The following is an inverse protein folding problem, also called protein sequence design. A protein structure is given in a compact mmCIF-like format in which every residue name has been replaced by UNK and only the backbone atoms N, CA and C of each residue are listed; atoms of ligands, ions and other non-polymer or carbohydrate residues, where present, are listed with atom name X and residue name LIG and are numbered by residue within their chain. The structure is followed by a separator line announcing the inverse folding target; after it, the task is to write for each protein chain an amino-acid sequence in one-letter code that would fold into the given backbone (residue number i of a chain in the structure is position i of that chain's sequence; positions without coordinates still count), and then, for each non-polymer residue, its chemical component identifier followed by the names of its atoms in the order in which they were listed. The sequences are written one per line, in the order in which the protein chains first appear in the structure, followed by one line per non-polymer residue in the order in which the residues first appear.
data_IF_007230325656
#
_entry.id   IF_007230325656
#
_cell.length_a   1.000
_cell.length_b   1.000
_cell.length_c   1.000
_cell.angle_alpha   90.00
_cell.angle_beta   90.00
_cell.angle_gamma   90.00
#
_symmetry.space_group_name_H-M   'P 1'
#
loop_
_entity.id
_entity.type
_entity.pdbx_description
1 polymer ?
#
# COMPACT_ATOMS: atom_id res chain seq x y z
N UNK A 1 -6.49 40.63 -27.03
CA UNK A 1 -6.54 38.83 -26.60
C UNK A 1 -5.97 38.00 -25.65
N UNK A 2 -7.42 37.11 -25.21
CA UNK A 2 -7.10 35.91 -24.22
C UNK A 2 -6.90 36.47 -22.45
N UNK A 3 -7.37 36.44 -21.78
CA UNK A 3 -7.49 36.23 -20.47
C UNK A 3 -6.88 34.75 -19.87
N UNK A 4 -5.74 34.46 -19.48
CA UNK A 4 -5.12 32.98 -18.74
C UNK A 4 -6.15 32.84 -18.17
N UNK A 5 -7.15 31.81 -18.00
CA UNK A 5 -8.06 31.64 -16.61
C UNK A 5 -6.94 31.01 -15.82
N UNK A 6 -6.80 31.10 -15.15
CA UNK A 6 -5.93 30.16 -13.86
C UNK A 6 -6.89 29.12 -13.13
N UNK A 7 -7.29 27.77 -13.97
CA UNK A 7 -7.44 26.67 -13.63
C UNK A 7 -7.34 26.18 -12.24
N UNK A 8 -8.03 26.61 -10.91
CA UNK A 8 -8.10 26.52 -9.37
C UNK A 8 -7.32 25.08 -9.15
N UNK A 9 -5.99 25.42 -8.40
CA UNK A 9 -5.49 24.33 -8.23
C UNK A 9 -6.03 23.58 -7.54
N UNK A 10 -6.10 22.16 -7.82
CA UNK A 10 -7.04 21.33 -6.98
C UNK A 10 -6.50 21.21 -5.96
N UNK A 11 -7.40 21.67 -4.94
CA UNK A 11 -6.87 21.53 -3.63
C UNK A 11 -6.75 20.40 -3.33
N UNK A 12 -5.58 19.93 -2.17
CA UNK A 12 -4.52 18.36 -2.01
C UNK A 12 -5.95 18.08 -0.79
N UNK A 13 -6.72 17.32 -0.94
CA UNK A 13 -7.63 16.27 0.04
C UNK A 13 -7.22 16.00 0.90
N UNK A 14 -6.96 16.38 2.05
CA UNK A 14 -6.56 15.67 3.43
C UNK A 14 -6.50 14.48 3.16
N UNK A 15 -5.65 13.18 3.68
CA UNK A 15 -5.57 11.98 3.80
C UNK A 15 -6.47 11.37 4.49
N UNK A 16 -7.70 11.30 4.61
CA UNK A 16 -8.93 10.73 5.54
C UNK A 16 -8.51 9.30 5.50
N UNK A 17 -8.61 8.49 6.36
CA UNK A 17 -8.71 7.01 6.53
C UNK A 17 -9.47 6.30 7.22
N UNK A 18 -11.14 6.01 6.42
CA UNK A 18 -12.23 5.65 7.32
C UNK A 18 -13.04 6.74 8.17
N UNK A 19 -12.71 8.39 7.28
CA UNK A 19 -13.30 9.40 8.27
C UNK A 19 -12.15 9.77 9.57
N UNK A 20 -11.06 9.48 9.70
CA UNK A 20 -10.00 9.66 10.42
C UNK A 20 -8.99 10.20 9.75
N UNK A 21 -8.32 11.28 10.25
CA UNK A 21 -7.05 12.02 9.88
C UNK A 21 -6.09 11.89 10.02
N UNK A 22 -4.86 11.89 9.21
CA UNK A 22 -3.78 11.38 9.82
C UNK A 22 -2.89 11.56 10.66
N UNK A 23 -2.77 13.24 11.37
CA UNK A 23 -2.49 13.04 12.50
C UNK A 23 -3.11 12.31 13.74
N UNK A 24 -4.46 12.44 13.70
CA UNK A 24 -4.92 11.07 14.61
C UNK A 24 -4.58 9.93 14.47
N UNK A 25 -4.43 9.28 13.26
CA UNK A 25 -4.15 7.97 12.92
C UNK A 25 -2.20 7.61 13.45
N UNK A 26 -1.62 8.76 14.29
CA UNK A 26 -0.61 8.70 14.46
C UNK A 26 -0.25 8.41 15.99
N UNK A 27 -1.47 9.13 16.59
CA UNK A 27 -2.03 9.33 17.70
C UNK A 27 -2.84 8.29 18.53
N UNK A 28 -3.11 7.91 17.81
CA UNK A 28 -4.37 6.37 18.57
C UNK A 28 -3.53 5.11 18.70
N UNK A 29 -3.92 4.46 19.62
CA UNK A 29 -3.77 3.07 20.60
C UNK A 29 -3.94 2.25 19.18
N UNK A 30 -2.99 1.32 19.53
CA UNK A 30 -3.13 0.11 18.43
C UNK A 30 -4.26 -0.71 18.53
N UNK A 31 -5.04 -0.60 19.38
CA UNK A 31 -6.32 -1.89 19.81
C UNK A 31 -7.11 -0.75 18.72
N UNK A 32 -7.41 0.31 18.69
CA UNK A 32 -8.51 1.22 18.14
C UNK A 32 -8.23 1.02 16.51
N UNK A 33 -6.76 1.15 15.78
CA UNK A 33 -6.38 1.05 14.85
C UNK A 33 -6.38 -0.44 14.08
N UNK A 34 -6.49 -1.54 15.10
CA UNK A 34 -6.47 -2.94 14.45
C UNK A 34 -8.36 -2.94 14.11
N UNK A 35 -9.29 -2.41 14.99
CA UNK A 35 -10.82 -2.01 14.55
C UNK A 35 -10.75 -1.38 13.37
N UNK A 36 -10.22 0.05 12.89
CA UNK A 36 -9.89 0.37 11.23
C UNK A 36 -9.58 -0.59 10.24
N UNK A 37 -8.44 -1.28 10.86
CA UNK A 37 -7.74 -2.02 9.24
C UNK A 37 -8.98 -3.35 8.78
N UNK A 38 -8.91 -3.76 7.82
CA UNK A 38 -9.55 -4.68 7.04
C UNK A 38 -8.94 -6.44 7.65
N UNK A 39 -10.15 -7.09 7.34
CA UNK A 39 -10.01 -8.37 8.23
C UNK A 39 -8.73 -9.63 8.17
N UNK A 40 -7.84 -9.06 7.00
CA UNK A 40 -6.39 -9.78 6.87
C UNK A 40 -5.19 -8.91 7.97
N UNK A 41 -5.47 -7.51 7.49
CA UNK A 41 -4.40 -7.20 8.33
C UNK A 41 -4.49 -7.07 10.48
N UNK A 42 -6.09 -7.26 10.43
CA UNK A 42 -6.69 -7.39 11.73
C UNK A 42 -6.12 -8.99 12.50
N UNK A 43 -6.02 -9.48 11.58
CA UNK A 43 -6.11 -10.86 11.61
C UNK A 43 -4.41 -11.58 12.11
N UNK A 44 -3.54 -10.40 11.46
CA UNK A 44 -2.22 -10.65 11.56
C UNK A 44 -1.54 -9.95 12.55
N UNK A 45 -2.36 -8.65 12.59
CA UNK A 45 -1.61 -8.06 13.82
C UNK A 45 -2.30 -8.85 15.62
N UNK A 46 -3.51 -9.18 15.31
CA UNK A 46 -4.14 -10.08 16.13
C UNK A 46 -2.92 -11.46 16.73
N UNK A 47 -2.22 -11.94 15.42
CA UNK A 47 -1.15 -12.82 15.89
C UNK A 47 -0.62 -12.27 16.35
N UNK A 48 0.38 -10.94 16.57
CA UNK A 48 1.46 -10.20 17.03
C UNK A 48 2.64 -10.29 16.08
N UNK A 49 3.29 -9.69 16.05
CA UNK A 49 4.79 -8.92 14.95
C UNK A 49 5.90 -9.74 15.60
N UNK A 50 6.18 -10.37 14.52
CA UNK A 50 7.55 -11.03 15.35
C UNK A 50 8.89 -9.73 15.45
N UNK A 51 9.69 -10.73 16.02
CA UNK A 51 10.99 -9.80 16.61
C UNK A 51 11.51 -9.10 14.84
N UNK A 52 11.65 -9.28 14.01
CA UNK A 52 12.18 -9.08 12.49
C UNK A 52 11.46 -7.61 12.27
N UNK A 53 10.21 -7.53 12.80
CA UNK A 53 9.20 -6.50 12.25
C UNK A 53 9.43 -5.54 13.52
N UNK A 54 9.79 -5.59 14.51
CA UNK A 54 9.81 -4.63 15.80
C UNK A 54 11.33 -4.19 15.05
N UNK A 55 12.29 -5.10 14.64
CA UNK A 55 13.52 -4.81 14.54
C UNK A 55 13.40 -3.54 13.13
N UNK A 56 12.88 -3.71 12.15
CA UNK A 56 12.49 -3.09 10.89
C UNK A 56 11.97 -1.61 11.83
N UNK A 57 10.92 -1.66 12.30
CA UNK A 57 10.29 -0.43 12.80
C UNK A 57 11.07 0.35 13.67
N UNK A 58 11.86 -0.08 14.50
CA UNK A 58 12.94 0.61 15.25
C UNK A 58 14.06 1.39 14.32
N UNK A 59 14.60 0.88 12.87
CA UNK A 59 15.41 1.41 12.51
C UNK A 59 14.43 2.37 11.44
N UNK A 60 13.32 2.10 11.09
CA UNK A 60 12.70 3.53 10.23
C UNK A 60 12.19 4.21 11.42
N UNK A 61 12.24 4.35 12.71
CA UNK A 61 12.08 5.71 13.56
C UNK A 61 13.52 5.77 14.05
N UNK A 62 14.55 5.33 13.98
CA UNK A 62 15.75 6.02 14.10
C UNK A 62 16.20 7.00 12.27
N UNK A 63 15.84 6.25 11.50
CA UNK A 63 16.16 6.67 9.78
C UNK A 63 15.23 8.51 9.74
N UNK A 64 14.19 8.23 10.56
CA UNK A 64 12.87 9.44 10.22
C UNK A 64 12.85 10.93 11.16
N UNK A 65 14.06 9.89 12.59
CA UNK A 65 14.65 11.02 13.29
C UNK A 65 15.82 11.79 13.27
N UNK A 66 16.99 11.07 12.50
CA UNK A 66 17.90 11.62 11.79
C UNK A 66 17.79 13.04 10.72
N UNK A 67 17.25 12.36 10.11
CA UNK A 67 16.44 12.80 8.75
C UNK A 67 16.49 14.30 8.65
N UNK A 68 16.82 15.33 7.83
CA UNK A 68 16.91 16.41 7.69
C UNK A 68 15.47 16.62 7.66
N UNK A 69 14.68 18.13 8.27
CA UNK A 69 13.82 18.61 8.55
C UNK A 69 12.93 18.97 6.71
N UNK A 70 13.73 18.80 5.40
CA UNK A 70 13.26 19.15 4.11
C UNK A 70 13.52 17.80 3.51
N UNK A 71 14.43 16.67 3.99
CA UNK A 71 15.06 15.99 3.03
C UNK A 71 14.46 14.11 3.21
N UNK A 72 14.19 13.54 2.50
CA UNK A 72 13.51 12.59 2.63
C UNK A 72 14.26 11.44 3.35
N UNK A 73 14.07 10.69 3.95
CA UNK A 73 14.81 9.37 4.94
C UNK A 73 15.58 8.41 3.96
N UNK A 74 17.08 8.18 5.18
CA UNK A 74 17.69 7.11 4.34
C UNK A 74 16.76 5.98 4.13
N UNK A 75 17.07 5.46 2.87
CA UNK A 75 16.68 4.09 1.99
C UNK A 75 16.59 3.26 2.81
N UNK A 76 15.86 2.44 4.20
CA UNK A 76 16.05 1.27 4.73
C UNK A 76 15.32 -0.30 3.80
N UNK A 77 16.43 -0.76 3.62
CA UNK A 77 16.34 -2.14 2.57
C UNK A 77 15.99 -3.07 3.86
N UNK A 78 15.06 -3.37 3.11
CA UNK A 78 14.57 -5.06 3.96
C UNK A 78 14.04 -5.98 3.31
N UNK A 79 14.02 -7.04 3.44
CA UNK A 79 13.53 -8.49 2.53
C UNK A 79 11.99 -8.89 3.18
N UNK A 80 11.30 -8.42 4.16
CA UNK A 80 10.30 -8.59 4.89
C UNK A 80 8.76 -7.83 4.01
N UNK A 81 8.73 -9.06 2.76
CA UNK A 81 7.56 -8.17 2.12
C UNK A 81 5.89 -8.74 2.43
N UNK A 82 6.12 -9.64 3.91
CA UNK A 82 4.85 -9.53 4.50
C UNK A 82 4.34 -8.52 5.61
N UNK A 83 5.54 -7.45 5.71
CA UNK A 83 4.95 -6.26 6.81
C UNK A 83 4.01 -5.51 6.36
N UNK A 84 3.08 -5.44 6.79
CA UNK A 84 1.80 -4.49 7.01
C UNK A 84 2.45 -2.65 6.97
N UNK A 85 2.13 -1.71 6.44
CA UNK A 85 2.19 -0.22 6.21
C UNK A 85 1.59 -0.22 7.84
N UNK A 86 2.54 0.55 8.53
CA UNK A 86 1.44 1.10 9.71
C UNK A 86 1.57 2.80 9.52
N UNK A 87 0.44 3.59 9.70
CA UNK A 87 0.51 4.83 9.56
C UNK A 87 2.15 5.94 10.38
N UNK A 88 2.44 5.03 11.20
CA UNK A 88 3.82 5.61 11.65
C UNK A 88 5.09 5.87 10.41
N UNK A 89 5.21 4.45 9.33
CA UNK A 89 5.70 3.97 8.06
C UNK A 89 5.63 5.26 7.32
N UNK A 90 4.65 6.22 7.36
CA UNK A 90 4.35 7.05 5.82
C UNK A 90 5.15 8.25 6.04
N UNK A 91 5.63 8.46 4.53
CA UNK A 91 7.12 9.49 4.59
C UNK A 91 8.52 9.13 4.93
N UNK A 92 8.23 7.60 5.04
CA UNK A 92 9.48 7.03 4.99
C UNK A 92 10.05 5.90 3.51
N UNK A 93 10.93 6.33 2.94
CA UNK A 93 11.64 5.43 1.72
C UNK A 93 11.98 3.58 2.50
N UNK A 94 11.55 2.98 1.48
CA UNK A 94 12.03 1.47 2.16
C UNK A 94 12.11 0.64 0.52
N UNK A 95 13.39 0.46 0.64
CA UNK A 95 13.78 -0.68 -0.24
C UNK A 95 13.36 -2.00 0.14
N UNK A 96 12.39 -2.59 -0.84
CA UNK A 96 11.91 -4.11 -1.08
C UNK A 96 12.11 -4.90 -1.77
N UNK A 97 12.87 -6.08 -1.31
CA UNK A 97 13.59 -6.43 -2.40
C UNK A 97 12.81 -7.44 -3.09
N UNK A 98 13.30 -7.85 -4.52
CA UNK A 98 12.11 -8.75 -5.43
C UNK A 98 12.40 -9.99 -5.64
N UNK A 99 13.91 -10.44 -5.36
CA UNK A 99 14.43 -11.58 -5.53
C UNK A 99 15.96 -11.40 -6.36
N UNK A 100 15.97 -10.36 -6.73
CA UNK A 100 17.49 -9.77 -7.25
C UNK A 100 17.62 -8.39 -7.21
N UNK A 101 16.90 -7.52 -7.17
CA UNK A 101 17.42 -6.02 -6.43
C UNK A 101 16.44 -5.62 -5.53
N UNK A 102 17.01 -4.92 -4.84
CA UNK A 102 15.86 -3.70 -4.05
C UNK A 102 15.35 -2.62 -4.76
N UNK A 103 13.80 -2.55 -5.25
CA UNK A 103 13.45 -1.99 -5.41
C UNK A 103 13.02 -0.64 -4.29
N UNK A 104 13.15 0.52 -4.84
CA UNK A 104 13.23 1.62 -3.55
C UNK A 104 11.43 2.17 -3.68
N UNK A 105 10.87 2.38 -2.33
CA UNK A 105 9.36 2.72 -1.94
C UNK A 105 9.03 3.07 -1.25
N UNK A 106 8.61 4.64 -2.11
CA UNK A 106 7.71 5.37 -0.98
C UNK A 106 7.11 5.23 -0.65
N UNK A 107 6.83 5.53 0.90
CA UNK A 107 5.36 5.15 1.38
C UNK A 107 4.61 6.50 1.45
N UNK A 108 3.77 6.64 -0.15
CA UNK A 108 2.62 7.28 0.17
C UNK A 108 1.56 7.11 0.77
N UNK A 109 0.62 8.33 1.13
CA UNK A 109 -0.55 7.74 1.58
C UNK A 109 -1.32 8.06 0.35
N UNK A 110 -1.85 6.62 -0.48
CA UNK A 110 -2.86 7.20 -1.51
C UNK A 110 -4.12 8.11 -1.50
N UNK A 111 -3.76 9.35 -2.11
CA UNK A 111 -4.59 10.64 -2.19
C UNK A 111 -6.00 9.96 -2.29
N UNK A 112 -6.61 8.66 -2.63
CA UNK A 112 -7.61 8.28 -3.10
C UNK A 112 -7.92 7.12 -3.16
N UNK A 113 -8.72 7.20 -1.52
CA UNK A 113 -9.51 5.23 -1.61
C UNK A 113 -10.28 6.15 -1.07
N UNK A 114 -11.34 6.31 -1.98
CA UNK A 114 -12.22 6.69 -1.50
C UNK A 114 -13.37 5.51 -1.19
N UNK A 115 -13.26 4.49 0.08
CA UNK A 115 -13.61 3.29 0.00
C UNK A 115 -14.86 3.59 0.43
N UNK A 116 -16.09 4.72 -0.32
CA UNK A 116 -17.08 5.28 -0.29
C UNK A 116 -17.58 5.25 -1.39
N UNK A 117 -17.15 4.31 -2.33
CA UNK A 117 -17.70 4.13 -3.95
C UNK A 117 -16.83 2.55 -3.87
N UNK A 118 -17.62 1.42 -4.27
CA UNK A 118 -17.85 0.40 -4.27
C UNK A 118 -17.69 0.44 -5.59
N UNK A 119 -16.28 -0.29 -6.47
CA UNK A 119 -15.88 -0.06 -8.18
C UNK A 119 -17.54 -0.23 -8.68
N UNK A 120 -17.72 0.53 -9.58
CA UNK A 120 -19.32 0.82 -10.43
C UNK A 120 -18.86 -0.60 -11.01
N UNK A 121 -20.06 -1.25 -10.68
CA UNK A 121 -20.57 -2.79 -10.97
C UNK A 121 -20.18 -3.67 -12.14
N UNK A 122 -19.83 -4.36 -12.47
CA UNK A 122 -19.54 -4.99 -14.31
C UNK A 122 -20.52 -5.31 -14.41
N UNK A 123 -21.81 -4.37 -15.10
CA UNK A 123 -22.45 -4.26 -15.89
C UNK A 123 -22.88 -4.42 -16.91
N UNK A 124 -21.46 -5.11 -17.81
CA UNK A 124 -21.84 -5.14 -19.12
C UNK A 124 -20.14 -6.56 -19.53
N UNK A 125 -19.86 -8.07 -19.26
CA UNK A 125 -19.08 -8.83 -19.25
C UNK A 125 -19.99 -10.00 -19.11
N UNK A 126 -21.17 -10.06 -18.99
CA UNK A 126 -21.77 -11.52 -19.32
C UNK A 126 -21.71 -11.40 -21.23
N UNK A 127 -21.08 -11.17 -21.73
CA UNK A 127 -21.34 -11.81 -23.05
C UNK A 127 -19.73 -12.23 -24.17
N UNK A 128 -19.74 -12.79 -23.40
CA UNK A 128 -18.22 -13.71 -24.09
C UNK A 128 -17.58 -14.62 -23.22
N UNK A 129 -18.59 -15.86 -23.00
CA UNK A 129 -18.85 -16.72 -22.82
C UNK A 129 -19.24 -17.77 -24.03
N UNK A 130 -18.81 -17.61 -24.94
CA UNK A 130 -19.46 -18.59 -26.39
C UNK A 130 -18.53 -18.08 -27.56
N UNK A 131 -17.95 -18.86 -28.33
CA UNK A 131 -17.10 -18.74 -29.48
C UNK A 131 -15.58 -18.23 -29.14
N UNK A 132 -15.29 -19.74 -28.42
CA UNK A 132 -14.02 -20.34 -29.03
C UNK A 132 -13.20 -21.65 -28.22
N UNK A 133 -13.86 -22.40 -28.80
CA UNK A 133 -13.18 -23.79 -28.40
C UNK A 133 -11.75 -24.10 -28.72
N UNK A 134 -11.01 -24.28 -27.42
CA UNK A 134 -10.12 -25.26 -26.92
C UNK A 134 -9.89 -26.44 -26.15
N UNK A 135 -9.78 -27.71 -27.22
CA UNK A 135 -10.21 -28.91 -26.86
C UNK A 135 -9.01 -29.47 -25.88
N UNK A 136 -9.48 -30.21 -24.98
CA UNK A 136 -8.82 -31.23 -24.02
C UNK A 136 -8.42 -32.32 -25.04
N UNK A 137 -6.56 -32.55 -24.66
CA UNK A 137 -6.05 -33.81 -25.39
C UNK A 137 -4.87 -33.72 -24.69
N UNK A 138 -4.32 -34.43 -23.27
CA UNK A 138 -4.46 -35.35 -22.89
C UNK A 138 -3.04 -36.33 -24.49
N UNK A 139 -2.03 -36.31 -23.05
CA UNK A 139 -0.95 -37.79 -23.75
C UNK A 139 0.03 -37.58 -24.43
N UNK A 140 1.41 -37.37 -24.13
CA UNK A 140 2.59 -38.52 -24.57
C UNK A 140 3.30 -38.68 -25.59
N UNK A 141 4.44 -38.23 -25.33
CA UNK A 141 5.20 -39.20 -26.39
C UNK A 141 6.13 -38.53 -27.47
N UNK A 142 7.43 -38.23 -26.83
CA UNK A 142 8.48 -38.81 -27.83
C UNK A 142 9.49 -37.79 -28.52
N UNK A 143 11.20 -37.77 -28.67
CA UNK A 143 11.57 -37.12 -29.28
C UNK A 143 12.38 -35.81 -28.79
N UNK A 144 13.75 -36.27 -28.38
CA UNK A 144 14.88 -36.70 -28.57
C UNK A 144 15.67 -37.42 -27.04
#
# INVERSE_FOLDING_TARGET
MAEVEQKKKRTFRKFTYRGVDLDQLLDMSYQQLMQLYSARQRRRLNRGLRRRQHSLLKRLRKAKKEAPPMEKPEVVKTHLRDMIILPEMVGSMVGVYNGKTFNQVEINLPSSWDYRHPPPRPASFLYFLVETRFHRVSQDGHLF
#
